data_IF_458467515361
#
_entry.id   IF_458467515361
#
_cell.length_a   1.000
_cell.length_b   1.000
_cell.length_c   1.000
_cell.angle_alpha   90.00
_cell.angle_beta   90.00
_cell.angle_gamma   90.00
#
_symmetry.space_group_name_H-M   'P 1'
#
loop_
_entity.id
_entity.type
_entity.pdbx_description
1 polymer ?
#
# COMPACT_ATOMS: atom_id res chain seq x y z
N UNK A 1 19.91 4.19 16.49
CA UNK A 1 18.93 4.30 15.73
C UNK A 1 18.23 2.95 16.05
N UNK A 2 17.17 2.85 15.69
CA UNK A 2 16.18 1.46 15.87
C UNK A 2 15.84 1.64 14.57
N UNK A 3 15.77 0.91 13.94
CA UNK A 3 15.01 0.37 12.03
C UNK A 3 13.34 0.62 12.78
N UNK A 4 12.54 1.46 12.53
CA UNK A 4 10.87 1.08 12.76
C UNK A 4 10.44 0.55 11.37
N UNK A 5 10.89 -1.13 11.19
CA UNK A 5 10.79 -1.78 10.03
C UNK A 5 9.41 -2.42 10.72
N UNK A 6 8.28 -2.85 9.45
CA UNK A 6 7.61 -3.57 9.95
C UNK A 6 8.01 -4.86 9.07
N UNK A 7 8.30 -6.08 9.88
CA UNK A 7 9.21 -7.21 9.27
C UNK A 7 7.79 -7.47 8.14
N UNK A 8 6.73 -7.87 8.57
CA UNK A 8 5.76 -8.09 7.71
C UNK A 8 4.96 -7.69 6.76
N UNK A 9 5.56 -6.05 6.95
CA UNK A 9 5.30 -5.11 5.24
C UNK A 9 6.64 -5.53 4.63
N UNK A 10 7.78 -5.91 5.11
CA UNK A 10 8.82 -6.22 4.21
C UNK A 10 8.73 -6.99 3.41
N UNK A 11 7.83 -8.38 4.23
CA UNK A 11 8.18 -9.33 3.87
C UNK A 11 6.77 -10.38 2.62
N UNK A 12 5.49 -8.96 3.15
CA UNK A 12 4.75 -9.79 1.75
C UNK A 12 4.60 -8.24 0.88
N UNK A 13 4.24 -7.43 1.35
CA UNK A 13 3.85 -5.88 0.60
C UNK A 13 4.80 -5.85 -0.13
N UNK A 14 6.46 -5.28 0.58
CA UNK A 14 7.54 -5.16 0.17
C UNK A 14 8.32 -6.19 -1.12
N UNK A 15 8.20 -7.02 -0.62
CA UNK A 15 9.04 -8.23 -1.25
C UNK A 15 8.37 -8.76 -2.36
N UNK A 16 7.18 -9.15 -1.86
CA UNK A 16 5.90 -9.77 -2.99
C UNK A 16 5.05 -9.34 -3.38
N UNK A 17 4.86 -7.96 -3.11
CA UNK A 17 3.16 -7.56 -3.41
C UNK A 17 2.50 -8.17 -3.62
N UNK A 18 2.47 -8.31 -2.57
CA UNK A 18 0.58 -9.24 -1.94
C UNK A 18 0.33 -8.35 -0.55
N UNK A 19 -1.24 -8.72 -0.51
CA UNK A 19 -1.49 -8.30 1.23
C UNK A 19 -0.98 -9.64 2.24
N UNK A 20 -1.03 -9.06 3.32
CA UNK A 20 -0.84 -10.22 4.55
C UNK A 20 -1.27 -11.53 4.48
N UNK A 21 -2.26 -11.72 3.56
CA UNK A 21 -2.75 -13.68 3.37
C UNK A 21 -2.05 -13.93 2.01
N UNK A 22 -0.89 -13.02 1.39
CA UNK A 22 -0.44 -13.86 0.16
C UNK A 22 -1.28 -13.37 -1.02
N UNK A 23 -1.94 -12.73 -0.69
CA UNK A 23 -2.79 -12.20 -2.05
C UNK A 23 -2.79 -11.07 -2.77
N UNK A 24 -3.14 -10.45 -3.67
CA UNK A 24 -3.59 -9.62 -4.39
C UNK A 24 -4.84 -9.60 -4.54
N UNK A 25 -5.45 -7.79 -4.82
CA UNK A 25 -6.92 -7.94 -4.93
C UNK A 25 -7.03 -6.98 -6.45
N UNK A 26 -5.86 -6.67 -6.97
CA UNK A 26 -5.49 -6.44 -8.10
C UNK A 26 -5.62 -7.00 -9.53
N UNK A 27 -6.23 -6.74 -10.10
CA UNK A 27 -6.16 -8.30 -11.64
C UNK A 27 -6.65 -7.29 -12.77
N UNK A 28 -6.16 -7.34 -13.47
CA UNK A 28 -5.93 -7.15 -15.50
C UNK A 28 -7.33 -7.50 -15.67
N UNK A 29 -7.90 -6.64 -16.12
CA UNK A 29 -9.62 -6.47 -16.45
C UNK A 29 -9.62 -7.66 -17.88
N UNK A 30 -8.78 -7.78 -18.61
CA UNK A 30 -8.82 -8.41 -19.40
C UNK A 30 -8.64 -9.83 -19.65
N UNK A 31 -7.08 -10.43 -18.64
CA UNK A 31 -7.14 -11.70 -19.00
C UNK A 31 -7.56 -11.99 -17.47
N UNK A 32 -7.50 -11.46 -16.07
CA UNK A 32 -7.54 -11.71 -14.87
C UNK A 32 -6.28 -11.94 -14.01
N UNK A 33 -4.95 -11.77 -14.90
CA UNK A 33 -3.91 -12.23 -14.22
C UNK A 33 -3.62 -10.97 -12.84
N UNK A 34 -2.53 -11.65 -12.21
CA UNK A 34 -2.94 -10.77 -10.38
C UNK A 34 -1.40 -9.65 -11.14
N UNK A 35 -2.10 -8.37 -10.34
CA UNK A 35 -0.83 -7.27 -10.36
C UNK A 35 -0.25 -7.26 -8.87
N UNK A 36 1.09 -7.28 -8.84
CA UNK A 36 1.24 -6.98 -7.70
C UNK A 36 2.16 -5.87 -7.74
N UNK A 37 2.13 -4.84 -6.75
CA UNK A 37 1.85 -4.00 -6.50
C UNK A 37 3.46 -3.47 -4.77
N UNK A 38 4.10 -2.26 -5.26
CA UNK A 38 5.26 -2.26 -4.13
C UNK A 38 4.56 -1.62 -2.48
N UNK A 39 4.22 -2.10 -1.90
CA UNK A 39 3.66 -1.61 -0.84
C UNK A 39 1.74 -1.38 -1.37
N UNK A 40 1.40 -0.47 -1.50
CA UNK A 40 0.53 0.01 -2.03
C UNK A 40 -0.01 -0.08 -3.31
N UNK A 41 -1.16 -0.08 -3.23
CA UNK A 41 -2.00 0.42 -4.77
C UNK A 41 -2.42 1.23 -5.52
N UNK A 42 -1.32 2.61 -5.02
CA UNK A 42 -1.87 3.91 -5.11
C UNK A 42 -2.00 4.51 -6.73
N UNK A 43 -1.41 4.24 -7.59
CA UNK A 43 -2.04 3.92 -8.76
C UNK A 43 -3.28 3.95 -9.28
N UNK A 44 -4.31 3.19 -8.51
CA UNK A 44 -5.40 2.59 -8.86
C UNK A 44 -6.61 3.95 -8.19
N UNK A 45 -7.50 3.66 -8.76
CA UNK A 45 -8.63 4.46 -8.13
C UNK A 45 -9.31 3.96 -7.11
N UNK A 46 -8.78 3.35 -7.14
CA UNK A 46 -9.26 2.31 -5.52
C UNK A 46 -8.47 1.17 -5.20
N UNK A 47 -7.80 0.99 -3.80
CA UNK A 47 -6.97 0.08 -3.26
C UNK A 47 -7.25 -0.77 -1.98
N UNK A 48 -6.82 -1.42 -1.60
CA UNK A 48 -7.05 -2.26 -0.23
C UNK A 48 -5.84 -2.02 -0.03
N UNK A 49 -5.88 -2.22 1.40
CA UNK A 49 -4.77 -2.05 2.28
C UNK A 49 -5.02 -2.64 3.36
N UNK A 50 -3.60 -2.88 4.84
CA UNK A 50 -4.27 -3.20 5.73
C UNK A 50 -4.59 -1.45 6.51
N UNK A 51 -5.06 -2.05 7.66
CA UNK A 51 -5.61 -0.81 8.37
C UNK A 51 -4.10 -0.40 8.97
N UNK A 52 -3.52 -1.21 9.55
CA UNK A 52 -2.28 -0.97 9.89
C UNK A 52 -0.79 -0.11 9.15
N UNK A 53 -1.69 -0.22 8.05
CA UNK A 53 -0.61 0.99 6.68
C UNK A 53 -1.47 2.16 6.64
N UNK A 54 -2.37 2.88 7.10
CA UNK A 54 -2.94 3.79 6.98
C UNK A 54 -2.88 4.87 8.59
N UNK A 55 -2.61 5.78 8.55
CA UNK A 55 -3.23 7.32 9.51
C UNK A 55 -3.91 7.88 8.87
N UNK A 56 -4.80 8.42 9.90
CA UNK A 56 -6.01 9.38 9.43
C UNK A 56 -5.43 10.91 9.21
N UNK A 57 -5.63 11.21 8.11
CA UNK A 57 -5.12 12.85 8.20
C UNK A 57 -6.20 13.85 8.81
N UNK A 58 -5.79 14.65 9.17
CA UNK A 58 -6.78 16.01 9.74
C UNK A 58 -7.30 16.70 8.53
N UNK A 59 -8.69 17.05 8.51
CA UNK A 59 -9.51 17.45 7.56
C UNK A 59 -9.04 19.08 7.11
N UNK A 60 -8.27 19.48 8.24
CA UNK A 60 -7.32 20.79 7.92
C UNK A 60 -6.36 20.24 6.72
N UNK A 61 -5.75 19.72 7.02
CA UNK A 61 -4.23 19.18 5.73
C UNK A 61 -5.07 18.87 4.22
N UNK A 62 -4.88 19.27 2.90
CA UNK A 62 -5.45 19.17 1.95
C UNK A 62 -4.40 17.83 1.35
N UNK A 63 -4.94 16.86 0.70
CA UNK A 63 -4.53 15.20 0.32
C UNK A 63 -3.54 15.42 -0.94
N UNK A 64 -3.92 16.02 -1.49
CA UNK A 64 -2.69 16.83 -2.79
C UNK A 64 -1.30 17.04 -2.68
N UNK A 65 -0.96 17.82 -1.23
CA UNK A 65 0.24 18.75 -0.76
C UNK A 65 0.84 17.78 -0.10
N UNK A 66 0.04 16.90 0.66
CA UNK A 66 0.37 15.94 1.83
C UNK A 66 0.37 14.51 1.41
N UNK A 67 0.34 14.14 0.21
CA UNK A 67 0.23 13.13 -0.66
C UNK A 67 2.34 12.50 -0.07
N UNK A 68 2.97 13.83 -0.18
CA UNK A 68 4.79 13.31 -0.28
C UNK A 68 4.93 12.56 0.81
N UNK A 69 4.06 12.87 2.12
CA UNK A 69 4.42 12.29 3.60
C UNK A 69 4.04 10.91 3.48
N UNK A 70 3.33 10.49 2.70
CA UNK A 70 3.27 8.41 2.40
C UNK A 70 4.40 8.10 2.23
N UNK A 71 5.44 8.36 1.70
CA UNK A 71 6.33 8.01 1.17
C UNK A 71 8.27 8.73 1.67
N UNK A 72 8.30 9.72 2.43
CA UNK A 72 9.32 10.61 3.00
C UNK A 72 10.05 10.03 3.46
#
# INVERSE_FOLDING_TARGET
GEDELCEDCSAYNRAKGTLFDGETRLFLRGNGKPIFMYCMGGLAEHCVVSAHALSILPNSLPYTQFAILGCA
#
